data_IF_860700407034
#
_entry.id   IF_860700407034
#
_cell.length_a   1.000
_cell.length_b   1.000
_cell.length_c   1.000
_cell.angle_alpha   90.00
_cell.angle_beta   90.00
_cell.angle_gamma   90.00
#
_symmetry.space_group_name_H-M   'P 1'
#
loop_
_entity.id
_entity.type
_entity.pdbx_description
1 polymer ?
#
# COMPACT_ATOMS: atom_id res chain seq x y z
N UNK A 1 13.00 -3.12 1.37
CA UNK A 1 12.14 -2.97 2.23
C UNK A 1 10.55 -3.28 2.35
N UNK A 2 10.17 -3.88 3.43
CA UNK A 2 8.49 -4.09 3.05
C UNK A 2 7.93 -2.92 3.66
N UNK A 3 6.77 -2.47 2.77
CA UNK A 3 6.32 -1.47 3.19
C UNK A 3 5.47 -1.75 4.29
N UNK A 4 4.57 -3.19 4.46
CA UNK A 4 4.03 -3.23 5.66
C UNK A 4 4.89 -3.29 7.46
N UNK A 5 6.37 -3.68 7.16
CA UNK A 5 7.32 -3.67 7.95
C UNK A 5 7.48 -2.64 8.39
N UNK A 6 8.00 -1.44 7.60
CA UNK A 6 8.24 0.40 7.73
C UNK A 6 6.38 0.70 8.20
N UNK A 7 5.23 0.00 7.71
CA UNK A 7 4.10 0.69 8.31
C UNK A 7 4.33 0.44 9.80
N UNK A 8 4.67 -1.22 9.96
CA UNK A 8 4.00 -1.11 12.07
C UNK A 8 5.13 -0.54 12.36
N UNK A 9 6.25 -0.08 11.82
CA UNK A 9 7.61 0.32 12.63
C UNK A 9 6.82 1.84 12.92
N UNK A 10 6.51 2.46 11.71
CA UNK A 10 5.76 4.00 11.93
C UNK A 10 4.89 4.18 13.08
N UNK A 11 3.83 3.16 12.69
CA UNK A 11 2.61 3.38 13.97
C UNK A 11 3.19 3.25 14.83
N UNK A 12 3.84 1.95 15.31
CA UNK A 12 4.74 2.01 16.56
C UNK A 12 5.10 3.14 17.20
N UNK A 13 6.42 3.27 16.53
CA UNK A 13 6.69 5.00 16.87
C UNK A 13 5.93 6.06 17.10
N UNK A 14 4.91 6.14 16.38
CA UNK A 14 3.72 7.21 16.27
C UNK A 14 3.06 7.26 17.91
N UNK A 15 2.81 6.00 18.35
CA UNK A 15 2.62 5.61 19.66
C UNK A 15 3.49 5.72 21.16
N UNK A 16 4.51 6.26 20.59
CA UNK A 16 5.90 6.34 21.65
C UNK A 16 6.48 4.87 22.06
N UNK A 17 5.98 4.06 21.48
CA UNK A 17 6.14 2.55 21.91
C UNK A 17 7.41 1.85 21.27
N UNK A 18 8.30 1.18 22.30
CA UNK A 18 9.45 0.44 21.58
C UNK A 18 8.92 -0.83 20.93
N UNK A 19 10.19 -1.44 20.37
CA UNK A 19 9.80 -3.10 19.53
C UNK A 19 9.02 -3.77 20.77
N UNK A 20 10.09 -4.07 21.91
CA UNK A 20 10.01 -4.44 23.29
C UNK A 20 8.38 -4.56 23.63
N UNK A 21 8.16 -3.20 24.15
CA UNK A 21 6.20 -3.11 24.30
C UNK A 21 5.61 -3.34 23.64
N UNK A 22 5.66 -3.75 22.21
CA UNK A 22 4.97 -3.76 21.10
C UNK A 22 5.07 -5.76 21.58
N UNK A 23 5.69 -5.90 21.41
CA UNK A 23 6.56 -7.59 21.59
C UNK A 23 5.78 -8.16 22.99
N UNK A 24 5.59 -7.60 23.86
CA UNK A 24 5.47 -7.66 25.44
C UNK A 24 3.73 -7.68 25.11
N UNK A 25 2.99 -6.90 24.63
CA UNK A 25 1.32 -6.51 23.93
C UNK A 25 1.02 -7.94 23.23
N UNK A 26 1.86 -8.29 22.67
CA UNK A 26 1.62 -9.46 21.08
C UNK A 26 2.29 -10.59 22.12
N UNK A 27 2.45 -10.73 23.03
CA UNK A 27 3.18 -11.97 23.56
C UNK A 27 4.01 -12.82 22.79
N UNK A 28 4.87 -12.14 22.37
CA UNK A 28 6.57 -12.63 21.25
C UNK A 28 7.67 -11.51 22.23
N UNK A 29 8.38 -12.52 21.17
CA UNK A 29 10.12 -12.11 21.20
C UNK A 29 9.87 -10.85 20.31
N UNK A 30 10.70 -9.43 21.07
CA UNK A 30 11.14 -8.64 20.55
C UNK A 30 11.75 -8.99 19.05
N UNK A 31 12.23 -10.13 19.29
CA UNK A 31 13.39 -10.51 17.71
C UNK A 31 12.16 -10.93 16.67
N UNK A 32 11.52 -11.13 16.52
CA UNK A 32 10.24 -10.72 16.13
C UNK A 32 9.21 -9.92 15.66
N UNK A 33 9.55 -8.79 16.39
CA UNK A 33 8.98 -7.66 15.90
C UNK A 33 10.02 -7.07 15.05
N UNK A 34 11.32 -6.92 15.22
CA UNK A 34 12.45 -6.57 14.86
C UNK A 34 12.14 -7.23 13.27
N UNK A 35 12.16 -8.39 13.06
CA UNK A 35 12.27 -9.65 11.98
C UNK A 35 10.83 -9.00 10.81
N UNK A 36 9.84 -8.47 11.47
CA UNK A 36 8.59 -7.74 10.83
C UNK A 36 8.84 -6.60 10.24
N UNK A 37 9.54 -5.72 11.06
CA UNK A 37 9.97 -4.27 10.77
C UNK A 37 11.18 -4.11 9.85
N UNK A 38 11.98 -4.92 9.80
CA UNK A 38 13.17 -5.23 8.47
C UNK A 38 12.99 -5.99 7.51
N UNK A 39 11.33 -6.57 7.42
CA UNK A 39 11.52 -7.07 6.17
C UNK A 39 11.77 -8.65 5.83
N UNK A 40 12.22 -9.48 7.08
CA UNK A 40 12.65 -10.40 7.14
C UNK A 40 11.97 -11.71 7.20
N UNK A 41 11.29 -11.32 8.29
CA UNK A 41 9.74 -12.13 8.15
C UNK A 41 8.51 -11.14 8.05
N UNK A 42 7.35 -11.80 7.77
CA UNK A 42 5.94 -11.57 8.19
C UNK A 42 5.32 -12.02 9.30
N UNK A 43 4.02 -10.89 9.75
CA UNK A 43 3.22 -12.03 10.20
C UNK A 43 2.66 -13.08 9.97
N UNK A 44 1.82 -13.84 10.69
CA UNK A 44 0.56 -14.60 10.41
C UNK A 44 -0.71 -13.64 10.48
N UNK A 45 -1.69 -14.10 9.79
CA UNK A 45 -2.68 -13.25 9.96
C UNK A 45 -3.64 -12.93 11.08
N UNK A 46 -3.80 -13.91 12.15
CA UNK A 46 -3.96 -13.44 13.51
C UNK A 46 -3.09 -12.64 13.71
N UNK A 47 -1.55 -12.78 13.78
CA UNK A 47 -1.45 -11.41 14.09
C UNK A 47 -1.35 -10.27 14.04
N UNK A 48 -1.76 -9.75 12.96
CA UNK A 48 -2.03 -8.69 12.01
C UNK A 48 -3.73 -8.58 12.33
N UNK A 49 -4.41 -8.81 13.12
CA UNK A 49 -5.06 -8.64 13.26
C UNK A 49 -4.96 -8.19 14.96
N UNK A 50 -4.00 -8.36 15.71
CA UNK A 50 -3.53 -8.34 16.81
C UNK A 50 -3.16 -6.52 16.80
N UNK A 51 -2.42 -6.55 15.47
CA UNK A 51 -1.22 -5.84 16.00
C UNK A 51 -2.43 -4.57 15.61
N UNK A 52 -3.24 -4.43 14.62
CA UNK A 52 -4.35 -3.49 14.28
C UNK A 52 -4.83 -3.08 15.52
N UNK A 53 -5.32 -3.74 16.44
CA UNK A 53 -5.84 -3.39 17.66
C UNK A 53 -4.90 -2.70 18.64
N UNK A 54 -4.06 -3.11 18.93
CA UNK A 54 -2.96 -2.70 19.74
C UNK A 54 -2.35 -1.36 19.25
N UNK A 55 -2.41 -1.24 18.28
CA UNK A 55 -1.96 0.07 16.83
C UNK A 55 -3.44 1.27 17.07
N UNK A 56 -4.48 0.40 17.49
CA UNK A 56 -5.26 1.26 17.20
C UNK A 56 -5.98 2.03 15.46
N UNK A 57 -5.18 0.92 14.63
CA UNK A 57 -5.63 1.18 13.16
C UNK A 57 -6.77 0.31 12.87
N UNK A 58 -6.91 0.55 11.29
CA UNK A 58 -7.37 -0.63 10.48
C UNK A 58 -6.51 -1.66 9.91
N UNK A 59 -6.95 -3.12 10.17
CA UNK A 59 -6.22 -3.91 9.01
C UNK A 59 -5.47 -2.96 7.36
N UNK A 60 -6.23 -2.46 7.14
CA UNK A 60 -5.94 -1.45 6.16
C UNK A 60 -4.78 -0.13 5.76
N UNK A 61 -4.64 0.14 7.09
CA UNK A 61 -3.70 0.70 7.57
C UNK A 61 -2.10 0.38 7.93
N UNK A 62 -2.48 -0.78 8.09
CA UNK A 62 -0.91 -1.77 7.96
C UNK A 62 -0.17 -1.90 6.41
N UNK A 63 -1.55 -1.96 5.95
CA UNK A 63 -0.69 -1.96 4.36
C UNK A 63 -0.44 -1.18 3.92
N UNK A 64 0.59 -0.59 3.18
CA UNK A 64 0.43 0.62 2.83
C UNK A 64 0.12 0.58 1.72
N UNK A 65 -1.37 1.44 1.85
CA UNK A 65 -1.84 1.81 0.90
C UNK A 65 -1.18 2.53 -0.66
N UNK A 66 0.21 2.62 -0.25
CA UNK A 66 0.91 3.20 -1.68
C UNK A 66 0.42 2.31 -2.86
N UNK A 67 -0.93 2.25 -2.96
CA UNK A 67 -1.43 1.91 -4.55
C UNK A 67 0.30 2.87 -5.30
N UNK A 68 0.76 2.38 -6.00
CA UNK A 68 1.39 3.11 -7.25
C UNK A 68 0.10 3.57 -7.82
N UNK A 69 0.06 4.64 -8.11
CA UNK A 69 -1.05 5.07 -8.37
C UNK A 69 -1.66 4.25 -9.83
N UNK A 70 -3.09 4.34 -9.51
CA UNK A 70 -3.68 2.88 -10.02
C UNK A 70 -3.78 3.47 -12.04
N UNK A 71 -3.47 2.17 -12.96
CA UNK A 71 -3.41 2.64 -14.21
C UNK A 71 -4.40 4.11 -14.43
N UNK A 72 -5.44 4.39 -13.89
CA UNK A 72 -6.36 5.26 -14.18
C UNK A 72 -6.41 6.40 -13.35
N UNK A 73 -5.47 6.75 -12.19
CA UNK A 73 -4.76 7.70 -12.04
C UNK A 73 -3.61 8.13 -12.16
N UNK A 74 -2.77 7.30 -12.93
CA UNK A 74 -1.36 7.69 -13.57
C UNK A 74 -1.89 8.07 -14.74
N UNK A 75 -2.55 7.50 -15.78
CA UNK A 75 -3.54 8.20 -16.85
C UNK A 75 -4.12 9.72 -16.62
N UNK A 76 -4.92 9.73 -15.64
CA UNK A 76 -5.15 10.77 -15.65
C UNK A 76 -4.24 12.04 -15.00
N UNK A 77 -3.51 11.95 -14.46
CA UNK A 77 -2.19 12.86 -14.27
C UNK A 77 -1.86 13.29 -15.06
N UNK A 78 -1.25 12.14 -16.30
CA UNK A 78 -0.24 12.74 -17.44
C UNK A 78 -1.32 13.30 -18.32
N UNK A 79 -2.78 12.57 -18.52
CA UNK A 79 -3.61 13.51 -18.86
C UNK A 79 -4.13 15.17 -19.18
N UNK A 80 -4.04 15.51 -17.66
CA UNK A 80 -3.79 16.89 -17.18
C UNK A 80 -2.87 17.56 -17.52
N UNK A 81 -1.57 16.68 -17.60
CA UNK A 81 -0.35 17.53 -18.24
C UNK A 81 -0.22 17.97 -19.43
N UNK A 82 -0.99 17.05 -20.53
CA UNK A 82 -1.10 17.46 -21.86
C UNK A 82 -1.57 18.78 -22.41
N UNK A 83 -1.17 19.57 -23.85
CA UNK A 83 -1.99 20.43 -24.11
C UNK A 83 -3.35 19.81 -24.77
N UNK A 84 -3.94 21.03 -25.16
CA UNK A 84 -5.58 20.05 -25.70
C UNK A 84 -5.31 19.78 -27.19
N UNK A 85 -4.39 19.85 -27.45
CA UNK A 85 -4.24 19.18 -28.81
C UNK A 85 -3.92 17.71 -28.53
N UNK A 86 -2.86 17.40 -27.73
CA UNK A 86 -2.52 16.43 -27.18
C UNK A 86 -3.47 15.20 -26.54
N UNK A 87 -4.50 16.04 -25.90
CA UNK A 87 -5.54 15.39 -25.07
C UNK A 87 -6.06 14.97 -26.16
N UNK A 88 -6.96 15.34 -27.17
CA UNK A 88 -7.33 14.93 -27.93
C UNK A 88 -7.03 13.71 -29.10
N UNK A 89 -5.48 14.12 -29.23
CA UNK A 89 -4.85 12.88 -29.59
C UNK A 89 -4.73 11.61 -29.10
N UNK A 90 -5.08 11.67 -27.62
CA UNK A 90 -4.81 10.68 -26.93
C UNK A 90 -6.71 10.32 -26.45
N UNK A 91 -7.42 10.94 -27.21
CA UNK A 91 -8.58 10.50 -27.08
C UNK A 91 -9.13 9.94 -28.18
N UNK A 92 -8.89 10.39 -29.13
CA UNK A 92 -8.80 9.52 -30.22
C UNK A 92 -8.23 8.17 -30.77
N UNK A 93 -7.42 7.68 -29.80
CA UNK A 93 -6.07 6.58 -30.01
C UNK A 93 -7.07 5.89 -28.27
N UNK A 94 -7.79 6.50 -27.49
CA UNK A 94 -8.82 5.66 -26.79
C UNK A 94 -10.12 5.10 -27.22
N UNK A 95 -10.24 5.57 -28.15
CA UNK A 95 -11.67 5.01 -29.03
C UNK A 95 -11.59 4.22 -29.78
N UNK A 96 -10.33 4.35 -30.79
CA UNK A 96 -9.75 3.22 -31.48
C UNK A 96 -9.04 1.93 -31.05
N UNK A 97 -9.23 1.99 -29.20
CA UNK A 97 -8.51 0.80 -28.69
C UNK A 97 -9.76 -0.18 -28.13
N UNK A 98 -11.02 1.06 -27.88
CA UNK A 98 -12.25 0.30 -27.72
C UNK A 98 -12.87 -0.32 -28.85
N UNK A 99 -12.55 0.63 -30.09
CA UNK A 99 -13.44 -0.12 -31.19
C UNK A 99 -12.72 -1.30 -31.54
N UNK A 100 -11.76 -1.74 -31.43
CA UNK A 100 -10.70 -2.32 -31.67
C UNK A 100 -10.81 -4.18 -31.07
N UNK A 101 -11.86 -3.56 -29.65
CA UNK A 101 -11.75 -4.57 -28.49
C UNK A 101 -12.94 -4.86 -28.74
N UNK A 102 -13.73 -4.66 -29.82
CA UNK A 102 -15.29 -5.09 -30.20
C UNK A 102 -15.18 -5.48 -31.34
N UNK A 103 -14.63 -5.35 -32.28
CA UNK A 103 -14.09 -6.29 -33.51
C UNK A 103 -13.91 -7.54 -33.39
N UNK A 104 -13.09 -8.15 -31.90
CA UNK A 104 -12.54 -8.96 -31.69
C UNK A 104 -13.18 -10.06 -30.92
N UNK A 105 -14.13 -9.56 -30.33
CA UNK A 105 -15.42 -10.67 -30.23
C UNK A 105 -16.59 -11.14 -30.90
#
# INVERSE_FOLDING_TARGET
MSDFGNKIKELREKQGMTQSELAKRLNISDKTISSWENGTRLPRMGLVESISKILNVSKSDLFDNKKSPSLTEQAMQKFNNLSPEEQKQAIDYLDYLISKDQENK
#
